data_IF_608589286531
#
_entry.id   IF_608589286531
#
_cell.length_a   1.000
_cell.length_b   1.000
_cell.length_c   1.000
_cell.angle_alpha   90.00
_cell.angle_beta   90.00
_cell.angle_gamma   90.00
#
_symmetry.space_group_name_H-M   'P 1'
#
loop_
_entity.id
_entity.type
_entity.pdbx_description
1 polymer ?
#
# COMPACT_ATOMS: atom_id res chain seq x y z
N UNK A 1 7.43 24.39 -21.44
CA UNK A 1 6.14 24.57 -20.49
C UNK A 1 7.30 23.50 -19.25
N UNK A 2 7.21 24.39 -18.74
CA UNK A 2 8.24 23.37 -17.43
C UNK A 2 7.23 22.50 -16.56
N UNK A 3 7.03 21.04 -16.35
CA UNK A 3 6.51 20.61 -15.66
C UNK A 3 6.54 20.95 -14.51
N UNK A 4 5.73 20.93 -12.89
CA UNK A 4 6.07 20.65 -11.93
C UNK A 4 6.68 19.56 -11.65
N UNK A 5 7.56 19.22 -10.54
CA UNK A 5 8.06 18.06 -10.05
C UNK A 5 7.02 17.27 -9.51
N UNK A 6 7.73 15.64 -9.84
CA UNK A 6 7.00 14.56 -9.51
C UNK A 6 6.76 14.23 -8.00
N UNK A 7 6.03 14.33 -6.68
CA UNK A 7 5.68 13.91 -5.60
C UNK A 7 5.82 12.23 -5.21
N UNK A 8 7.16 12.07 -4.54
CA UNK A 8 7.09 10.70 -4.03
C UNK A 8 7.39 10.14 -2.58
N UNK A 9 7.38 9.13 -2.33
CA UNK A 9 7.20 8.79 -0.78
C UNK A 9 8.37 9.90 -0.04
N UNK A 10 8.25 10.03 1.27
CA UNK A 10 9.13 10.60 1.83
C UNK A 10 8.85 11.80 1.37
N UNK A 11 8.73 12.77 0.11
CA UNK A 11 8.59 13.99 -0.21
C UNK A 11 7.55 14.78 1.16
N UNK A 12 8.28 16.05 1.56
CA UNK A 12 7.36 16.80 2.87
C UNK A 12 5.65 17.41 2.33
N UNK A 13 4.56 17.16 3.13
CA UNK A 13 3.87 17.57 3.08
C UNK A 13 3.77 19.08 3.82
N UNK A 14 2.95 20.33 3.84
CA UNK A 14 2.29 20.97 5.11
C UNK A 14 0.75 21.36 5.40
N UNK A 15 1.01 20.34 6.62
CA UNK A 15 -0.36 20.10 7.25
C UNK A 15 -1.30 21.19 7.68
N UNK A 16 -2.65 22.06 7.60
CA UNK A 16 -2.96 22.89 8.13
C UNK A 16 -3.83 22.75 9.48
N UNK A 17 -3.60 21.69 10.10
CA UNK A 17 -4.21 20.92 11.10
C UNK A 17 -3.44 21.53 12.28
N UNK A 18 -3.55 21.81 13.21
CA UNK A 18 -2.77 22.70 14.44
C UNK A 18 -2.13 21.35 15.11
N UNK A 19 -0.66 21.49 15.26
CA UNK A 19 -0.30 19.98 15.54
C UNK A 19 0.38 19.44 14.72
N UNK A 20 -0.31 19.27 13.37
CA UNK A 20 0.35 18.48 12.62
C UNK A 20 1.52 18.90 11.48
N UNK A 21 1.84 20.33 10.93
CA UNK A 21 2.98 21.02 10.30
C UNK A 21 3.26 20.28 9.77
N UNK A 22 5.10 19.57 9.21
CA UNK A 22 4.97 18.91 8.31
C UNK A 22 4.85 17.46 8.56
N UNK A 23 4.71 16.95 7.41
CA UNK A 23 4.44 15.59 7.30
C UNK A 23 4.89 14.59 5.85
N UNK A 24 5.70 13.32 6.28
CA UNK A 24 5.78 12.51 4.98
C UNK A 24 4.80 12.64 3.96
N UNK A 25 5.47 11.74 2.93
CA UNK A 25 3.99 11.01 1.93
C UNK A 25 4.90 9.67 2.30
N UNK A 26 3.69 8.70 2.77
CA UNK A 26 4.03 7.58 3.57
C UNK A 26 3.64 6.26 2.41
N UNK A 27 2.88 6.49 1.87
CA UNK A 27 2.76 5.27 0.44
C UNK A 27 2.87 5.82 -0.87
N UNK A 28 3.08 4.83 -1.96
CA UNK A 28 3.62 5.21 -3.24
C UNK A 28 3.71 3.58 -3.97
N UNK A 29 3.72 4.22 -5.60
CA UNK A 29 3.51 3.58 -6.14
C UNK A 29 4.38 2.41 -6.18
N UNK A 30 4.28 1.20 -5.89
CA UNK A 30 4.96 -0.50 -5.82
C UNK A 30 6.09 -0.93 -6.65
N UNK A 31 6.00 0.09 -7.89
CA UNK A 31 6.88 -0.27 -8.98
C UNK A 31 7.51 0.96 -9.49
N UNK A 32 6.68 1.70 -9.80
CA UNK A 32 7.10 3.24 -10.97
C UNK A 32 8.11 4.43 -9.32
N UNK A 33 9.35 4.25 -9.64
CA UNK A 33 9.98 5.15 -9.24
C UNK A 33 10.60 6.87 -9.69
N UNK A 34 10.77 7.50 -9.04
CA UNK A 34 11.20 8.78 -9.38
C UNK A 34 12.43 9.03 -8.28
N UNK A 35 13.88 9.10 -8.85
CA UNK A 35 15.12 9.26 -8.45
C UNK A 35 15.18 8.51 -7.14
N UNK A 36 14.56 6.94 -7.41
CA UNK A 36 14.99 5.28 -6.78
C UNK A 36 13.54 5.33 -5.30
N UNK A 37 12.88 6.87 -5.33
CA UNK A 37 11.34 6.44 -4.58
C UNK A 37 10.52 6.33 -5.31
N UNK A 38 9.39 5.43 -4.60
CA UNK A 38 8.21 5.16 -4.87
C UNK A 38 7.49 6.60 -5.47
N UNK A 39 6.53 6.52 -6.67
CA UNK A 39 5.96 7.47 -7.07
C UNK A 39 4.60 7.77 -6.35
N UNK A 40 4.65 8.89 -5.84
CA UNK A 40 3.29 9.78 -5.27
C UNK A 40 2.31 9.92 -6.32
N UNK A 41 0.98 9.09 -5.63
CA UNK A 41 -0.32 9.43 -6.86
C UNK A 41 -1.63 9.80 -5.67
N UNK A 42 -2.44 10.29 -6.60
CA UNK A 42 -4.27 10.16 -5.77
C UNK A 42 -4.47 9.18 -4.99
N UNK A 43 -4.83 9.34 -3.93
CA UNK A 43 -5.34 7.89 -2.76
C UNK A 43 -4.01 7.83 -2.25
N UNK A 44 -2.88 8.22 -2.34
CA UNK A 44 -1.45 7.47 -1.28
C UNK A 44 -1.54 8.62 0.45
N UNK A 45 -1.10 7.84 1.44
CA UNK A 45 -1.45 8.44 2.40
C UNK A 45 -0.17 9.32 2.93
N UNK A 46 -0.46 10.27 4.02
CA UNK A 46 0.55 10.79 4.71
C UNK A 46 0.94 10.54 5.89
N UNK A 47 1.71 11.45 6.89
CA UNK A 47 2.00 10.75 8.18
C UNK A 47 0.95 11.28 9.10
N UNK A 48 0.05 12.55 8.61
CA UNK A 48 -0.73 12.79 9.77
C UNK A 48 -2.36 12.00 9.19
N UNK A 49 -2.60 11.37 8.51
CA UNK A 49 -3.50 10.55 8.07
C UNK A 49 -3.93 11.13 7.05
N UNK A 50 -3.75 11.89 6.23
CA UNK A 50 -4.72 12.56 5.19
C UNK A 50 -4.23 11.45 4.00
N UNK A 51 -5.05 11.68 2.72
CA UNK A 51 -5.28 11.25 1.79
C UNK A 51 -5.21 11.96 0.46
N UNK A 52 -4.04 11.98 -0.52
CA UNK A 52 -3.47 13.27 -1.21
C UNK A 52 -5.01 13.24 -2.66
N UNK A 53 -5.82 13.74 -2.89
CA UNK A 53 -6.85 13.95 -3.75
C UNK A 53 -6.98 15.42 -4.54
N UNK A 54 -6.39 16.28 -4.33
CA UNK A 54 -6.59 17.19 -4.98
C UNK A 54 -5.41 17.69 -6.23
N UNK A 55 -5.31 18.89 -6.89
CA UNK A 55 -4.06 19.20 -7.44
C UNK A 55 -3.41 18.20 -8.20
N UNK A 56 -3.49 17.38 -8.23
CA UNK A 56 -3.02 16.28 -8.89
C UNK A 56 -3.12 16.44 -10.68
N UNK A 57 -2.11 15.35 -11.32
CA UNK A 57 -2.21 15.63 -12.69
C UNK A 57 -3.37 14.21 -13.44
N UNK A 58 -4.21 14.67 -13.78
CA UNK A 58 -5.26 13.61 -14.06
C UNK A 58 -4.40 12.65 -15.40
N UNK A 59 -3.77 13.45 -16.66
CA UNK A 59 -3.38 12.98 -17.71
C UNK A 59 -2.16 11.85 -17.49
N UNK A 60 -1.73 12.21 -16.34
CA UNK A 60 -0.19 11.46 -16.25
C UNK A 60 -0.69 10.31 -15.30
N UNK A 61 -1.26 8.95 -15.81
CA UNK A 61 -1.75 8.05 -15.09
C UNK A 61 0.02 6.85 -14.64
N UNK A 62 -0.02 6.67 -13.58
CA UNK A 62 0.98 5.90 -12.85
C UNK A 62 -0.08 4.57 -11.98
N UNK A 63 0.09 3.25 -12.57
CA UNK A 63 -0.54 2.40 -12.49
C UNK A 63 -1.94 2.81 -12.20
N UNK A 64 -2.08 3.30 -12.99
CA UNK A 64 -4.20 3.68 -13.44
C UNK A 64 -4.50 5.07 -12.54
N UNK A 65 -3.33 6.07 -11.64
CA UNK A 65 -3.70 6.74 -10.50
C UNK A 65 -3.17 8.12 -11.02
N UNK A 66 -3.81 9.26 -11.12
CA UNK A 66 -3.00 11.07 -11.28
C UNK A 66 -1.94 10.53 -10.52
N UNK A 67 -0.54 11.16 -11.08
CA UNK A 67 -0.11 11.65 -10.60
C UNK A 67 0.54 12.98 -9.71
N UNK A 68 0.58 12.76 -8.14
CA UNK A 68 0.67 13.62 -7.64
C UNK A 68 2.35 14.49 -7.83
N UNK A 69 2.13 15.65 -7.59
CA UNK A 69 3.34 16.55 -7.82
C UNK A 69 3.74 17.83 -6.85
N UNK A 70 4.92 18.54 -6.93
CA UNK A 70 4.65 19.65 -6.00
C UNK A 70 3.54 20.60 -6.68
N UNK A 71 2.84 20.84 -5.10
CA UNK A 71 1.42 21.86 -4.80
C UNK A 71 0.28 20.99 -5.11
N UNK A 72 0.51 19.04 -5.19
CA UNK A 72 -0.85 18.79 -5.07
C UNK A 72 -1.64 18.60 -3.37
N UNK A 73 -2.68 18.36 -3.21
CA UNK A 73 -3.34 18.36 -1.91
C UNK A 73 -3.81 17.50 -1.39
N UNK A 74 -4.16 16.91 0.08
CA UNK A 74 -4.50 16.31 0.28
C UNK A 74 -6.14 16.31 1.31
N UNK A 75 -6.81 15.32 1.74
CA UNK A 75 -7.96 15.81 2.59
C UNK A 75 -7.79 16.30 3.38
N UNK A 76 -6.34 16.97 4.49
CA UNK A 76 -6.97 17.42 5.28
C UNK A 76 -6.43 19.02 4.86
N UNK A 77 -6.25 19.32 3.65
CA UNK A 77 -5.81 20.35 2.86
C UNK A 77 -4.86 21.01 3.14
N UNK A 78 -3.78 20.10 3.36
CA UNK A 78 -2.11 19.47 3.11
C UNK A 78 -1.08 19.99 1.61
N UNK A 79 -0.55 20.85 1.62
CA UNK A 79 0.30 20.97 0.22
C UNK A 79 1.61 20.07 0.48
N UNK A 80 1.87 19.37 -0.67
CA UNK A 80 2.93 19.09 -0.97
C UNK A 80 4.21 19.79 -1.69
N UNK A 81 5.45 19.89 -0.63
CA UNK A 81 6.43 21.53 -0.70
C UNK A 81 7.47 20.31 -1.22
N UNK A 82 7.41 19.49 -1.84
CA UNK A 82 8.92 19.05 -2.06
C UNK A 82 8.53 17.64 -3.32
N UNK A 83 9.58 17.59 -4.08
CA UNK A 83 9.32 16.54 -5.28
C UNK A 83 10.78 16.48 -6.04
N UNK A 84 10.91 15.33 -7.13
CA UNK A 84 12.05 15.10 -7.27
C UNK A 84 12.30 16.22 -8.40
N UNK A 85 14.34 16.47 -8.30
CA UNK A 85 14.86 17.62 -8.77
C UNK A 85 14.73 18.93 -8.23
N UNK A 86 13.64 18.95 -7.01
CA UNK A 86 13.46 20.04 -6.54
C UNK A 86 14.68 20.50 -5.58
N UNK A 87 15.23 21.72 -6.16
CA UNK A 87 16.33 22.01 -4.99
C UNK A 87 15.89 23.03 -4.07
N UNK A 88 15.80 22.50 -2.94
CA UNK A 88 15.27 23.58 -2.04
C UNK A 88 14.26 22.41 -0.82
N UNK A 89 14.37 21.33 -1.07
CA UNK A 89 13.48 20.57 0.11
C UNK A 89 13.81 19.20 0.99
N UNK A 90 15.04 19.87 1.52
CA UNK A 90 15.69 19.72 3.04
C UNK A 90 17.13 20.32 3.03
N UNK A 91 17.30 21.61 3.84
CA UNK A 91 17.87 21.11 5.12
C UNK A 91 17.47 20.91 6.15
N UNK A 92 17.24 19.17 6.00
CA UNK A 92 17.61 18.69 7.31
C UNK A 92 19.10 17.90 6.83
N UNK A 93 20.24 18.54 7.20
CA UNK A 93 21.15 17.93 7.26
C UNK A 93 21.16 17.15 8.65
N UNK A 94 20.60 15.57 7.77
CA UNK A 94 21.18 14.71 8.66
C UNK A 94 22.72 14.66 8.88
N UNK A 95 22.85 15.23 10.15
CA UNK A 95 24.26 15.46 10.69
C UNK A 95 24.00 13.88 11.69
N UNK A 96 24.16 12.76 10.51
CA UNK A 96 24.80 12.05 11.19
C UNK A 96 26.11 11.80 11.28
N UNK A 97 26.55 11.72 12.45
CA UNK A 97 28.25 11.32 12.26
C UNK A 97 28.65 9.79 12.24
N UNK A 98 27.68 9.18 12.05
CA UNK A 98 28.21 7.99 11.49
C UNK A 98 26.85 6.78 11.17
N UNK A 99 26.90 6.11 9.90
CA UNK A 99 25.74 5.03 9.86
C UNK A 99 25.62 4.96 8.43
N UNK A 100 26.72 4.41 7.50
CA UNK A 100 26.70 3.61 6.08
C UNK A 100 25.23 3.53 5.62
N UNK A 101 24.91 3.77 4.88
CA UNK A 101 24.03 3.24 3.64
C UNK A 101 24.68 1.55 3.70
N UNK A 102 23.54 1.02 3.46
CA UNK A 102 22.99 -0.61 2.52
C UNK A 102 22.55 -1.17 3.18
N UNK A 103 20.84 -1.53 3.23
CA UNK A 103 20.57 -3.10 3.18
C UNK A 103 18.99 -3.03 2.70
N UNK A 104 18.65 -3.30 1.53
CA UNK A 104 17.38 -3.94 1.12
C UNK A 104 16.79 -5.10 1.85
N UNK A 105 16.03 -4.44 2.21
CA UNK A 105 15.12 -5.77 3.21
C UNK A 105 14.70 -6.81 2.75
N UNK A 106 15.72 -7.98 2.20
CA UNK A 106 14.91 -9.31 1.92
C UNK A 106 14.61 -9.85 3.26
N UNK A 107 13.49 -10.21 2.95
CA UNK A 107 12.57 -11.46 4.02
C UNK A 107 13.88 -12.69 4.61
N UNK A 108 14.09 -12.67 5.49
CA UNK A 108 15.39 -13.88 6.26
C UNK A 108 14.24 -15.08 6.33
N UNK A 109 14.22 -15.64 5.23
CA UNK A 109 13.72 -17.57 5.93
C UNK A 109 14.94 -18.44 6.49
N UNK A 110 14.69 -18.56 7.82
CA UNK A 110 15.96 -19.00 8.24
C UNK A 110 15.44 -20.20 8.11
N UNK A 111 16.37 -21.24 7.54
CA UNK A 111 16.42 -22.87 7.34
C UNK A 111 17.74 -22.93 8.91
N UNK A 112 17.30 -24.04 9.36
CA UNK A 112 18.70 -25.22 10.18
C UNK A 112 17.83 -26.02 10.89
N UNK A 113 18.31 -27.39 10.76
CA UNK A 113 17.88 -28.74 11.09
C UNK A 113 18.89 -29.23 12.42
N UNK A 114 17.75 -30.06 12.89
CA UNK A 114 18.46 -31.63 13.80
C UNK A 114 18.95 -31.34 15.23
N UNK A 115 17.94 -31.62 16.17
CA UNK A 115 17.49 -33.21 16.90
C UNK A 115 18.35 -33.48 17.85
N UNK A 116 17.43 -34.34 18.88
CA UNK A 116 18.18 -35.58 20.03
C UNK A 116 17.18 -34.77 21.37
N UNK A 117 16.44 -35.43 22.20
CA UNK A 117 16.36 -37.25 22.29
C UNK A 117 14.71 -36.92 22.42
N UNK A 118 14.02 -38.40 22.71
CA UNK A 118 12.88 -38.59 23.91
C UNK A 118 13.26 -38.99 24.75
N UNK A 119 12.49 -39.53 25.63
CA UNK A 119 11.54 -40.93 25.77
C UNK A 119 10.02 -40.82 26.48
N UNK A 120 9.09 -41.26 25.73
CA UNK A 120 8.23 -41.89 26.80
C UNK A 120 6.58 -41.24 26.39
N UNK A 121 6.01 -42.49 26.23
CA UNK A 121 5.10 -43.23 25.40
C UNK A 121 4.18 -43.76 26.70
N UNK A 122 2.82 -43.35 27.49
CA UNK A 122 1.31 -43.72 26.60
C UNK A 122 0.44 -42.71 27.81
N UNK A 123 -0.29 -42.58 26.82
CA UNK A 123 -1.80 -42.40 27.67
C UNK A 123 -2.57 -42.66 28.42
N UNK A 124 -3.56 -41.52 28.90
CA UNK A 124 -4.67 -42.10 28.99
C UNK A 124 -5.68 -40.19 29.30
N UNK A 125 -6.93 -40.57 29.13
CA UNK A 125 -8.34 -40.25 28.99
C UNK A 125 -8.51 -38.56 29.32
N UNK A 126 -9.26 -38.06 28.09
CA UNK A 126 -10.30 -38.04 27.57
C UNK A 126 -10.96 -36.56 26.90
N UNK A 127 -11.64 -36.71 26.02
CA UNK A 127 -12.26 -35.75 25.11
C UNK A 127 -13.27 -34.92 25.67
N UNK A 128 -13.44 -33.84 25.97
CA UNK A 128 -14.58 -33.09 25.92
C UNK A 128 -14.89 -32.61 24.41
N UNK A 129 -15.20 -33.39 24.10
CA UNK A 129 -16.69 -32.31 23.32
C UNK A 129 -16.70 -31.34 22.07
N UNK A 130 -15.59 -31.43 21.50
CA UNK A 130 -17.01 -30.88 19.82
C UNK A 130 -18.59 -30.97 19.91
N UNK A 131 -19.02 -29.82 19.57
CA UNK A 131 -20.35 -29.50 19.99
C UNK A 131 -20.66 -29.35 18.00
N UNK A 132 -20.44 -30.35 17.09
CA UNK A 132 -20.70 -30.07 16.14
C UNK A 132 -22.45 -29.89 15.83
N UNK A 133 -23.07 -28.93 15.49
CA UNK A 133 -24.44 -28.87 14.89
C UNK A 133 -24.27 -29.03 13.53
N UNK A 134 -24.97 -30.46 13.58
CA UNK A 134 -25.24 -30.87 12.12
C UNK A 134 -26.45 -30.17 11.38
N UNK A 135 -26.08 -29.90 9.89
CA UNK A 135 -26.34 -31.10 8.66
C UNK A 135 -25.75 -30.58 7.49
N UNK A 136 -24.89 -31.02 7.56
CA UNK A 136 -23.77 -31.70 5.98
C UNK A 136 -25.27 -32.01 4.59
N UNK A 137 -25.03 -31.67 3.63
CA UNK A 137 -25.84 -32.47 2.92
C UNK A 137 -25.28 -31.88 1.39
N UNK A 138 -23.97 -32.89 1.08
CA UNK A 138 -23.28 -32.50 -0.72
C UNK A 138 -23.92 -33.13 -1.73
N UNK A 139 -24.47 -32.61 -2.41
CA UNK A 139 -24.96 -32.37 -3.54
C UNK A 139 -24.20 -31.51 -4.83
N UNK A 140 -23.68 -32.46 -5.06
CA UNK A 140 -23.12 -31.79 -7.00
C UNK A 140 -23.57 -32.55 -7.62
N UNK A 141 -23.65 -32.02 -9.36
CA UNK A 141 -24.11 -32.03 -10.27
C UNK A 141 -25.70 -31.82 -10.68
N UNK A 142 -26.59 -30.91 -11.39
CA UNK A 142 -26.26 -31.45 -13.21
C UNK A 142 -25.87 -30.04 -14.08
N UNK A 143 -25.21 -30.26 -14.47
CA UNK A 143 -24.89 -29.37 -16.21
C UNK A 143 -26.06 -29.38 -16.41
N UNK A 144 -26.64 -28.39 -16.81
CA UNK A 144 -27.86 -28.41 -18.22
C UNK A 144 -27.55 -27.00 -18.87
N UNK A 145 -27.65 -27.06 -20.19
CA UNK A 145 -27.14 -26.15 -21.61
C UNK A 145 -28.50 -25.53 -21.89
N UNK A 146 -28.49 -24.30 -22.19
CA UNK A 146 -28.64 -23.79 -23.75
C UNK A 146 -30.26 -23.34 -23.34
N UNK A 147 -31.05 -22.40 -23.55
CA UNK A 147 -31.23 -21.71 -25.14
C UNK A 147 -32.11 -20.74 -24.92
N UNK A 148 -31.19 -19.87 -26.19
CA UNK A 148 -31.54 -18.48 -26.94
C UNK A 148 -33.50 -18.28 -26.97
N UNK A 149 -34.32 -17.22 -27.02
CA UNK A 149 -34.65 -16.99 -28.06
C UNK A 149 -34.95 -15.29 -27.82
N UNK A 150 -35.29 -14.50 -28.43
CA UNK A 150 -35.48 -13.10 -29.32
C UNK A 150 -36.93 -13.40 -29.17
N UNK A 151 -37.01 -12.26 -28.60
CA UNK A 151 -38.96 -11.60 -29.35
C UNK A 151 -39.21 -9.70 -28.84
N UNK A 152 -39.02 -8.94 -29.63
CA UNK A 152 -39.75 -8.30 -30.59
C UNK A 152 -39.96 -7.25 -29.53
N UNK A 153 -40.13 -5.84 -30.42
CA UNK A 153 -40.77 -4.63 -29.92
C UNK A 153 -42.57 -4.90 -30.48
N UNK A 154 -42.99 -3.94 -29.72
CA UNK A 154 -44.17 -3.20 -30.13
C UNK A 154 -44.06 -1.88 -30.59
N UNK A 155 -44.18 -1.67 -31.44
CA UNK A 155 -45.26 -0.34 -32.45
C UNK A 155 -44.75 1.35 -31.63
#
# INVERSE_FOLDING_TARGET
>A
MSGKPAARMGDPTQCPKDGHGSNAIVTGSTDVLFDGQPAARQGDQTACGSTIDGTVIPSVLINGRPAAVLGSTDSHGDVITGGSGTIGGNVSTATDPGGENHAASTPSVAAGAGSLLAPGLDDTAGPLKENTLIDGLPYSLEEEEEEEEERELPL
#
